data_IF_267867059892
#
_entry.id   IF_267867059892
#
_cell.length_a   1.000
_cell.length_b   1.000
_cell.length_c   1.000
_cell.angle_alpha   90.00
_cell.angle_beta   90.00
_cell.angle_gamma   90.00
#
_symmetry.space_group_name_H-M   'P 1'
#
loop_
_entity.id
_entity.type
_entity.pdbx_description
1 polymer ?
#
# COMPACT_ATOMS: atom_id res chain seq x y z
N UNK A 1 5.25 -2.37 18.07
CA UNK A 1 4.88 -3.42 17.38
C UNK A 1 3.78 -3.51 17.06
N UNK A 2 3.43 -3.25 15.50
CA UNK A 2 2.18 -3.01 14.28
C UNK A 2 1.23 -4.38 14.36
N UNK A 3 0.21 -3.67 14.55
CA UNK A 3 -1.06 -4.81 14.12
C UNK A 3 -1.29 -4.43 12.53
N UNK A 4 -0.91 -5.34 11.74
CA UNK A 4 -1.07 -5.37 10.43
C UNK A 4 -2.60 -6.13 9.47
N UNK A 5 -2.87 -5.56 8.91
CA UNK A 5 -4.31 -6.39 7.74
C UNK A 5 -4.04 -5.60 6.35
N UNK A 6 -3.83 -6.82 6.09
CA UNK A 6 -3.92 -6.98 4.76
C UNK A 6 -5.14 -7.26 4.08
N UNK A 7 -5.34 -6.08 2.74
CA UNK A 7 -6.63 -6.08 2.35
C UNK A 7 -6.54 -6.08 0.37
N UNK A 8 -7.17 -6.80 0.09
CA UNK A 8 -7.30 -7.17 -1.23
C UNK A 8 -8.30 -7.59 -1.88
N UNK A 9 -9.28 -7.12 -3.17
CA UNK A 9 -9.66 -8.13 -3.93
C UNK A 9 -9.39 -9.96 -3.96
N UNK A 10 -10.73 -10.65 -3.85
CA UNK A 10 -10.31 -11.54 -4.35
C UNK A 10 -9.54 -11.77 -5.39
N UNK A 11 -8.92 -12.70 -5.75
CA UNK A 11 -7.95 -13.39 -6.67
C UNK A 11 -6.64 -12.42 -6.68
N UNK A 12 -6.66 -11.44 -5.60
CA UNK A 12 -5.11 -10.73 -5.53
C UNK A 12 -4.55 -11.17 -4.08
N UNK A 13 -4.50 -12.32 -3.91
CA UNK A 13 -4.11 -12.51 -2.26
C UNK A 13 -2.35 -12.58 -2.79
N UNK A 14 -1.55 -12.03 -1.80
CA UNK A 14 -0.31 -12.29 -1.49
C UNK A 14 -0.25 -13.95 -1.20
N UNK A 15 1.27 -14.16 -1.18
CA UNK A 15 2.21 -14.92 -1.06
C UNK A 15 1.97 -15.09 0.35
N UNK A 16 1.37 -16.66 0.88
CA UNK A 16 1.91 -16.38 2.28
C UNK A 16 2.74 -16.42 3.01
N UNK A 17 4.21 -16.08 2.31
CA UNK A 17 5.35 -16.12 2.45
C UNK A 17 5.78 -14.88 3.23
N UNK A 18 5.07 -13.80 2.36
CA UNK A 18 4.81 -12.16 2.03
C UNK A 18 3.71 -11.59 3.26
N UNK A 19 2.65 -12.31 3.62
CA UNK A 19 1.48 -12.16 4.77
C UNK A 19 2.15 -12.19 5.94
N UNK A 20 2.71 -13.95 6.40
CA UNK A 20 3.16 -13.71 7.41
C UNK A 20 1.95 -13.81 8.23
N UNK A 21 2.13 -13.27 9.70
CA UNK A 21 1.07 -13.40 11.37
C UNK A 21 0.02 -12.13 10.19
N UNK A 22 0.15 -11.80 9.26
CA UNK A 22 -1.04 -10.26 9.28
C UNK A 22 -2.47 -11.12 9.06
N UNK A 23 -3.35 -10.33 9.58
CA UNK A 23 -4.85 -10.65 9.14
C UNK A 23 -5.63 -9.83 7.65
N UNK A 24 -5.78 -10.80 6.72
CA UNK A 24 -6.52 -10.86 6.17
C UNK A 24 -8.11 -10.28 5.64
N UNK A 25 -8.37 -9.30 5.52
CA UNK A 25 -9.73 -8.71 5.33
C UNK A 25 -9.79 -8.40 3.96
N UNK A 26 -11.07 -8.98 3.24
CA UNK A 26 -11.79 -9.40 1.78
C UNK A 26 -12.39 -7.95 1.69
N UNK A 27 -13.09 -7.32 3.02
CA UNK A 27 -13.77 -6.02 3.21
C UNK A 27 -13.11 -5.25 3.22
N UNK A 28 -12.94 -4.01 2.25
CA UNK A 28 -12.06 -2.48 2.96
C UNK A 28 -12.34 -2.09 3.69
N UNK A 29 -13.89 -2.22 4.43
CA UNK A 29 -14.92 -0.53 5.14
C UNK A 29 -14.08 -1.74 6.51
N UNK A 30 -14.23 -2.24 6.55
CA UNK A 30 -13.61 -3.62 7.94
C UNK A 30 -11.94 -3.19 7.86
N UNK A 31 -11.20 -3.41 6.48
CA UNK A 31 -9.97 -3.56 7.01
C UNK A 31 -9.84 -2.07 7.66
N UNK A 32 -10.34 -1.03 7.33
CA UNK A 32 -10.12 0.33 7.23
C UNK A 32 -10.20 0.57 8.56
N UNK A 33 -11.38 -0.22 9.36
CA UNK A 33 -11.92 0.62 10.73
C UNK A 33 -10.86 0.54 11.86
N UNK A 34 -10.97 1.74 11.94
CA UNK A 34 -9.83 2.42 13.21
C UNK A 34 -8.20 2.33 13.27
N UNK A 35 -8.01 2.09 11.79
CA UNK A 35 -6.20 2.21 11.28
C UNK A 35 -6.25 3.65 11.74
N UNK A 36 -4.39 3.47 11.55
CA UNK A 36 -4.03 4.72 11.95
C UNK A 36 -3.08 5.22 10.63
N UNK A 37 -3.07 4.59 9.75
CA UNK A 37 -2.21 4.19 8.34
C UNK A 37 -2.99 3.53 7.90
N UNK A 38 -2.98 4.02 6.09
CA UNK A 38 -3.54 3.48 4.98
C UNK A 38 -2.14 3.37 4.04
N UNK A 39 -1.71 2.37 3.70
CA UNK A 39 -0.77 1.97 2.75
C UNK A 39 -0.88 0.92 1.51
N UNK A 40 -1.75 1.93 0.34
CA UNK A 40 -2.50 1.39 -0.74
C UNK A 40 -1.00 1.18 -1.43
N UNK A 41 -1.01 0.10 -2.54
CA UNK A 41 -0.81 0.02 -3.27
C UNK A 41 -1.29 -0.21 -4.56
N UNK A 42 -0.73 -0.52 -5.85
CA UNK A 42 -0.90 -0.37 -7.28
C UNK A 42 -1.37 -1.65 -7.36
N UNK A 43 -2.57 -2.07 -7.62
CA UNK A 43 -2.96 -3.51 -8.32
C UNK A 43 -2.13 -4.32 -9.40
N UNK A 44 -1.49 -5.32 -9.44
CA UNK A 44 -1.57 -6.54 -10.26
C UNK A 44 -1.31 -8.12 -9.91
N UNK A 45 -1.54 -8.27 -10.58
CA UNK A 45 -2.00 -10.21 -10.69
C UNK A 45 -0.44 -10.84 -10.27
N UNK A 46 -0.70 -11.26 -8.57
CA UNK A 46 0.52 -12.10 -8.62
C UNK A 46 1.12 -12.94 -9.48
N UNK A 47 2.24 -13.38 -9.60
CA UNK A 47 2.79 -14.35 -10.29
C UNK A 47 2.25 -15.76 -10.06
N UNK A 48 1.57 -15.88 -9.06
CA UNK A 48 1.79 -17.44 -8.27
C UNK A 48 0.19 -18.00 -8.67
N UNK A 49 -1.08 -16.84 -8.47
CA UNK A 49 -2.02 -17.21 -9.03
C UNK A 49 -1.93 -16.86 -10.70
N UNK A 50 -2.03 -16.43 -11.37
CA UNK A 50 -1.95 -15.75 -12.44
C UNK A 50 -0.56 -15.74 -13.42
N UNK A 51 0.45 -16.83 -13.80
CA UNK A 51 1.27 -16.64 -14.19
C UNK A 51 1.83 -15.27 -15.37
N UNK A 52 0.51 -15.94 -16.38
CA UNK A 52 0.59 -15.45 -17.94
C UNK A 52 -0.21 -13.91 -17.77
N UNK A 53 -0.01 -13.28 -16.52
CA UNK A 53 -1.07 -12.00 -16.14
C UNK A 53 0.10 -10.94 -15.16
N UNK A 54 1.49 -11.71 -14.54
CA UNK A 54 2.02 -11.42 -14.34
C UNK A 54 2.58 -10.24 -14.28
N UNK A 55 2.53 -9.00 -13.64
CA UNK A 55 2.82 -7.47 -13.70
C UNK A 55 1.88 -6.52 -14.31
N UNK A 56 0.58 -7.39 -14.91
CA UNK A 56 -0.09 -6.74 -16.03
C UNK A 56 -1.12 -6.06 -15.08
N UNK A 57 -1.30 -5.05 -15.55
CA UNK A 57 -2.86 -4.43 -14.80
C UNK A 57 -4.02 -4.90 -15.21
N UNK A 58 -4.50 -5.73 -14.71
CA UNK A 58 -5.87 -6.28 -15.25
C UNK A 58 -7.33 -6.23 -14.91
N UNK A 59 -7.44 -5.39 -13.56
CA UNK A 59 -8.19 -4.73 -13.01
C UNK A 59 -8.10 -3.17 -12.75
N UNK A 60 -9.52 -3.02 -13.03
CA UNK A 60 -9.17 -1.38 -12.76
C UNK A 60 -10.65 -1.17 -12.29
N UNK A 61 -10.48 -1.89 -11.19
CA UNK A 61 -12.17 -2.01 -10.28
C UNK A 61 -11.97 -0.42 -9.14
N UNK A 62 -12.91 0.41 -9.78
CA UNK A 62 -12.58 1.35 -8.73
C UNK A 62 -13.52 1.15 -7.68
N UNK A 63 -14.33 0.46 -7.09
CA UNK A 63 -14.87 0.21 -6.14
C UNK A 63 -13.89 0.75 -5.08
N UNK A 64 -12.66 -0.50 -5.31
CA UNK A 64 -11.76 -0.49 -4.43
C UNK A 64 -10.49 1.16 -4.10
N UNK A 65 -11.16 1.84 -5.04
CA UNK A 65 -10.69 3.04 -4.87
C UNK A 65 -10.16 3.90 -3.42
N UNK A 66 -9.33 3.96 -2.95
CA UNK A 66 -9.39 4.24 -1.27
C UNK A 66 -10.16 6.24 -1.67
N UNK A 67 -11.15 6.20 -1.19
CA UNK A 67 -11.66 7.46 -0.99
C UNK A 67 -11.77 8.08 0.23
N UNK A 68 -12.18 9.62 0.34
CA UNK A 68 -12.54 10.20 1.61
C UNK A 68 -13.60 9.40 2.51
N UNK A 69 -14.54 8.27 1.85
CA UNK A 69 -15.37 7.34 2.42
C UNK A 69 -14.90 6.45 3.26
N UNK A 70 -13.72 5.76 2.56
CA UNK A 70 -12.73 4.52 2.99
C UNK A 70 -11.91 5.36 4.25
N UNK A 71 -11.73 6.72 4.00
CA UNK A 71 -10.81 7.42 5.13
C UNK A 71 -11.33 7.81 6.39
N UNK A 72 -12.57 7.89 6.24
CA UNK A 72 -13.64 8.90 7.13
C UNK A 72 -14.04 7.62 8.72
N UNK A 73 -13.64 6.29 8.07
CA UNK A 73 -13.70 4.90 9.00
C UNK A 73 -12.33 4.77 9.55
N UNK A 74 -11.47 5.17 9.99
CA UNK A 74 -9.97 4.97 9.93
C UNK A 74 -9.93 5.98 11.07
N UNK A 75 -8.98 5.75 12.33
CA UNK A 75 -8.56 6.74 13.37
C UNK A 75 -7.87 7.72 12.62
N UNK A 76 -8.46 8.54 11.85
CA UNK A 76 -7.74 9.92 11.56
C UNK A 76 -6.24 9.43 10.33
N UNK A 77 -6.69 8.71 10.06
CA UNK A 77 -5.22 7.76 9.46
C UNK A 77 -4.03 8.71 8.74
N UNK A 78 -3.25 8.41 8.27
CA UNK A 78 -2.55 8.78 7.03
C UNK A 78 -2.88 8.01 6.51
N UNK A 79 -2.01 8.47 4.83
CA UNK A 79 -2.22 7.63 3.33
C UNK A 79 -0.93 7.80 2.93
N UNK A 80 -0.62 7.02 2.86
CA UNK A 80 0.58 6.47 1.97
C UNK A 80 0.79 5.33 0.94
N UNK A 81 1.34 5.91 0.08
CA UNK A 81 1.70 5.14 -1.51
C UNK A 81 3.16 5.29 -2.06
N UNK A 82 3.92 4.48 -2.37
CA UNK A 82 5.71 4.12 -2.86
C UNK A 82 5.92 4.69 -3.78
N UNK A 83 4.97 5.48 -4.80
CA UNK A 83 4.49 5.99 -6.11
C UNK A 83 5.37 5.11 -7.14
N UNK A 84 4.85 5.09 -8.68
CA UNK A 84 4.17 5.74 -9.20
C UNK A 84 2.49 5.54 -8.82
N UNK A 85 1.72 6.23 -8.14
CA UNK A 85 0.24 6.02 -7.80
C UNK A 85 -0.74 6.48 -9.25
N UNK A 86 -1.94 5.79 -9.70
CA UNK A 86 -2.75 5.82 -10.39
C UNK A 86 -3.67 7.14 -9.84
N UNK A 87 -3.92 8.41 -9.82
CA UNK A 87 -4.78 9.33 -9.24
C UNK A 87 -6.17 8.45 -9.85
N UNK A 88 -7.39 8.32 -8.87
CA UNK A 88 -8.55 7.94 -9.17
C UNK A 88 -9.00 6.85 -9.69
N UNK A 89 -8.12 6.43 -9.50
CA UNK A 89 -8.08 4.64 -9.77
C UNK A 89 -7.70 3.65 -8.12
N UNK A 90 -6.39 4.24 -8.06
CA UNK A 90 -6.06 3.62 -6.41
C UNK A 90 -6.58 4.33 -5.17
N UNK A 91 -6.06 5.95 -5.72
CA UNK A 91 -6.56 6.94 -4.12
C UNK A 91 -7.44 7.96 -5.22
N UNK A 92 -8.13 8.70 -4.84
CA UNK A 92 -8.83 10.20 -5.39
C UNK A 92 -8.01 11.08 -5.22
N UNK A 93 -8.13 12.01 -5.55
CA UNK A 93 -7.54 13.32 -5.48
C UNK A 93 -7.53 14.14 -4.35
N UNK A 94 -9.01 13.73 -4.21
CA UNK A 94 -9.28 14.48 -2.08
C UNK A 94 -8.10 14.04 -1.11
N UNK A 95 -8.06 12.82 -1.33
CA UNK A 95 -6.83 12.03 -0.20
C UNK A 95 -5.95 12.11 -0.40
N UNK A 96 -5.36 11.91 -1.69
CA UNK A 96 -3.59 11.89 -1.98
C UNK A 96 -3.11 13.44 -1.77
N UNK A 97 -4.27 14.64 -1.50
CA UNK A 97 -3.44 15.72 -1.67
C UNK A 97 -4.42 16.08 -0.33
N UNK A 98 -4.54 15.28 0.79
CA UNK A 98 -4.93 15.94 2.23
C UNK A 98 -3.78 16.60 2.84
N UNK A 99 -3.95 16.85 4.11
CA UNK A 99 -2.90 17.05 4.54
C UNK A 99 -2.47 15.81 5.34
N UNK A 100 -3.35 15.27 5.42
CA UNK A 100 -2.96 13.27 6.11
C UNK A 100 -2.09 12.46 5.64
N UNK A 101 -1.71 13.12 3.96
CA UNK A 101 -1.25 12.44 2.61
C UNK A 101 0.47 12.52 2.89
N UNK A 102 1.10 11.53 3.01
CA UNK A 102 2.65 11.38 3.62
C UNK A 102 3.51 10.92 2.62
N UNK A 103 2.74 10.94 1.03
CA UNK A 103 3.33 10.55 -0.28
C UNK A 103 4.99 10.63 -0.80
N UNK A 104 4.51 12.33 -0.03
CA UNK A 104 5.60 12.72 -0.51
C UNK A 104 6.89 13.08 0.43
N UNK A 105 6.64 12.90 2.05
CA UNK A 105 7.65 12.50 3.35
C UNK A 105 8.13 11.06 2.68
N UNK A 106 7.01 10.12 2.66
CA UNK A 106 7.48 8.62 2.09
C UNK A 106 8.79 8.70 1.32
N UNK A 107 8.58 9.53 -0.03
CA UNK A 107 8.88 9.74 -1.18
C UNK A 107 10.65 9.88 -0.94
N UNK A 108 10.45 11.09 -0.38
CA UNK A 108 12.19 11.81 0.62
C UNK A 108 12.66 11.28 1.22
N UNK A 109 12.07 10.34 2.25
CA UNK A 109 12.89 9.73 3.10
C UNK A 109 13.60 7.82 2.08
N UNK A 110 13.18 7.90 1.14
CA UNK A 110 14.36 6.84 -0.32
C UNK A 110 15.45 7.68 -0.14
N UNK A 111 15.75 9.02 -0.32
CA UNK A 111 16.91 9.63 -0.52
C UNK A 111 17.94 8.73 1.17
N UNK A 112 17.54 9.40 2.87
CA UNK A 112 18.21 9.11 3.51
C UNK A 112 17.89 7.25 3.39
N UNK A 113 17.26 6.71 3.50
CA UNK A 113 17.13 5.08 3.57
C UNK A 113 18.53 4.25 2.73
N UNK A 114 18.88 5.06 1.38
CA UNK A 114 19.61 4.38 0.27
C UNK A 114 20.73 5.21 1.01
N UNK A 115 21.17 6.18 1.77
CA UNK A 115 22.35 6.50 2.02
C UNK A 115 23.03 5.20 3.22
N UNK A 116 21.59 4.98 4.57
CA UNK A 116 22.12 4.50 5.39
C UNK A 116 22.34 3.13 4.59
N UNK A 117 21.60 2.54 3.93
CA UNK A 117 21.95 1.12 3.09
C UNK A 117 23.59 0.98 2.91
N UNK A 118 23.99 1.97 1.60
CA UNK A 118 25.09 2.41 1.58
C UNK A 118 26.20 2.22 2.16
N UNK A 119 25.70 3.27 3.29
CA UNK A 119 27.01 3.14 4.47
C UNK A 119 27.55 1.70 4.97
N UNK A 120 26.29 1.15 5.40
CA UNK A 120 26.15 -0.13 5.66
C UNK A 120 26.99 -1.40 4.92
N UNK A 121 26.79 -1.25 3.77
CA UNK A 121 27.44 -2.09 2.45
C UNK A 121 29.16 -1.78 2.59
N UNK A 122 29.50 -0.18 2.61
CA UNK A 122 30.41 0.04 2.51
C UNK A 122 31.00 -0.16 4.21
N UNK A 123 30.87 -0.24 5.32
CA UNK A 123 31.51 -0.37 6.53
C UNK A 123 31.82 -2.27 6.67
N UNK A 124 30.63 -2.81 5.88
CA UNK A 124 30.94 -4.49 5.78
C UNK A 124 32.23 -4.60 5.08
N UNK A 125 32.92 -3.84 4.18
CA UNK A 125 33.79 -4.43 3.24
C UNK A 125 34.81 -3.89 4.01
N UNK A 126 35.06 -2.97 4.72
CA UNK A 126 36.36 -2.92 5.68
C UNK A 126 36.92 -4.16 6.40
#
# INVERSE_FOLDING_TARGET
DVDLVVTHPEGYELDPLFVGDARVEYDQMKAFEGADFVYAKNWSCPGVTCPENYGKILCQDRSWTVTERQMAVTNDAHFMHCLPVRRNVIVSDDVIESPRSLVIPEAANREISATVVLKKMLDAIQ
#
